data_IF_891235265737
#
_entry.id   IF_891235265737
#
_cell.length_a   1.000
_cell.length_b   1.000
_cell.length_c   1.000
_cell.angle_alpha   90.00
_cell.angle_beta   90.00
_cell.angle_gamma   90.00
#
_symmetry.space_group_name_H-M   'P 1'
#
loop_
_entity.id
_entity.type
_entity.pdbx_description
1 polymer ?
#
# COMPACT_ATOMS: atom_id res chain seq x y z
N UNK A 1 -10.94 -40.50 -16.84
CA UNK A 1 -9.76 -39.40 -17.19
C UNK A 1 -9.66 -38.56 -16.13
N UNK A 2 -8.55 -38.80 -15.18
CA UNK A 2 -8.45 -38.42 -13.75
C UNK A 2 -7.71 -37.19 -14.82
N UNK A 3 -7.50 -35.88 -14.75
CA UNK A 3 -6.74 -34.68 -14.79
C UNK A 3 -6.25 -34.41 -13.33
N UNK A 4 -5.03 -35.18 -14.13
CA UNK A 4 -4.05 -35.18 -13.36
C UNK A 4 -3.04 -33.48 -13.20
N UNK A 5 -3.29 -32.79 -12.55
CA UNK A 5 -2.52 -31.66 -12.72
C UNK A 5 -0.77 -32.04 -12.84
N UNK A 6 -0.23 -31.81 -14.12
CA UNK A 6 1.21 -31.18 -15.03
C UNK A 6 1.92 -30.93 -14.15
N UNK A 7 2.81 -31.66 -13.15
CA UNK A 7 3.39 -31.14 -12.92
C UNK A 7 4.55 -30.19 -12.89
N UNK A 8 5.02 -30.28 -14.27
CA UNK A 8 5.72 -28.91 -15.38
C UNK A 8 5.25 -27.48 -14.93
N UNK A 9 4.03 -27.26 -14.26
CA UNK A 9 3.51 -26.20 -14.78
C UNK A 9 4.05 -25.56 -12.68
N UNK A 10 3.44 -26.71 -12.22
CA UNK A 10 4.32 -26.25 -10.51
C UNK A 10 5.72 -25.58 -10.36
N UNK A 11 6.37 -26.50 -11.25
CA UNK A 11 8.03 -25.90 -11.15
C UNK A 11 8.02 -24.68 -11.42
N UNK A 12 7.55 -24.67 -13.14
CA UNK A 12 7.51 -23.16 -13.43
C UNK A 12 7.16 -21.91 -12.57
N UNK A 13 6.38 -21.77 -11.96
CA UNK A 13 5.41 -20.87 -11.23
C UNK A 13 6.09 -20.80 -9.90
N UNK A 14 7.10 -22.14 -9.39
CA UNK A 14 7.75 -22.10 -8.26
C UNK A 14 9.01 -20.64 -8.16
N UNK A 15 9.45 -21.09 -9.87
CA UNK A 15 10.62 -20.41 -9.89
C UNK A 15 10.33 -18.58 -10.29
N UNK A 16 9.04 -18.17 -10.96
CA UNK A 16 8.51 -17.24 -11.10
C UNK A 16 8.03 -16.66 -9.99
N UNK A 17 7.93 -17.24 -8.62
CA UNK A 17 7.93 -16.65 -7.23
C UNK A 17 8.88 -16.01 -6.48
N UNK A 18 9.76 -16.80 -7.01
CA UNK A 18 11.16 -16.75 -6.39
C UNK A 18 11.98 -15.72 -7.00
N UNK A 19 11.57 -15.33 -8.13
CA UNK A 19 12.44 -14.28 -8.67
C UNK A 19 11.24 -13.00 -8.50
N UNK A 20 10.31 -13.00 -8.35
CA UNK A 20 9.28 -11.85 -7.63
C UNK A 20 9.58 -11.47 -6.59
N UNK A 21 9.72 -12.39 -5.75
CA UNK A 21 10.10 -11.97 -4.16
C UNK A 21 11.49 -11.80 -3.80
N UNK A 22 12.37 -12.26 -4.68
CA UNK A 22 13.87 -11.59 -4.59
C UNK A 22 13.73 -10.27 -5.24
N UNK A 23 13.16 -10.02 -6.49
CA UNK A 23 12.93 -8.72 -7.00
C UNK A 23 12.42 -7.55 -5.41
N UNK A 24 11.39 -7.88 -5.04
CA UNK A 24 10.62 -7.38 -3.75
C UNK A 24 11.32 -7.28 -2.39
N UNK A 25 12.25 -7.91 -2.35
CA UNK A 25 12.97 -7.99 -0.92
C UNK A 25 14.68 -7.22 -1.53
N UNK A 26 14.71 -6.91 -3.12
CA UNK A 26 15.89 -6.28 -3.16
C UNK A 26 15.61 -4.59 -3.27
N UNK A 27 14.14 -4.34 -3.43
CA UNK A 27 13.96 -2.76 -3.67
C UNK A 27 12.81 -2.36 -2.01
N UNK A 28 13.52 -1.17 -1.58
CA UNK A 28 12.51 -0.72 -0.59
C UNK A 28 11.76 0.17 -0.86
N UNK A 29 10.74 0.48 -0.17
CA UNK A 29 9.70 1.26 -0.56
C UNK A 29 9.43 2.28 -0.99
N UNK A 30 10.40 2.99 -0.53
CA UNK A 30 11.24 4.56 -1.01
C UNK A 30 11.47 4.49 -2.54
N UNK A 31 12.05 3.92 -2.98
CA UNK A 31 12.51 3.12 -4.44
C UNK A 31 11.38 3.37 -5.17
N UNK A 32 10.08 2.87 -4.92
CA UNK A 32 9.04 3.38 -5.92
C UNK A 32 7.77 4.40 -5.83
N UNK A 33 8.73 5.31 -4.57
CA UNK A 33 8.12 6.91 -4.76
C UNK A 33 8.77 7.77 -5.80
N UNK A 34 7.55 7.88 -6.26
CA UNK A 34 7.78 8.84 -7.78
C UNK A 34 8.96 10.29 -6.66
N UNK A 35 9.64 11.47 -7.83
CA UNK A 35 10.08 12.03 -7.64
C UNK A 35 9.15 13.23 -6.96
N UNK A 36 8.67 13.46 -7.07
CA UNK A 36 7.45 13.95 -6.59
C UNK A 36 5.88 13.48 -7.00
N UNK A 37 5.21 13.42 -5.19
CA UNK A 37 4.26 13.22 -4.79
C UNK A 37 3.20 14.16 -3.82
N UNK A 38 1.85 13.90 -3.87
CA UNK A 38 1.03 14.68 -3.13
C UNK A 38 0.83 13.90 -1.76
N UNK A 39 0.70 14.09 -0.59
CA UNK A 39 0.39 13.38 0.55
C UNK A 39 -1.11 14.04 0.95
N UNK A 40 -1.95 13.63 1.56
CA UNK A 40 -2.87 14.16 2.17
C UNK A 40 -2.86 13.52 3.46
N UNK A 41 -2.86 14.38 4.81
CA UNK A 41 -3.06 13.73 6.45
C UNK A 41 -3.75 14.77 7.17
N UNK A 42 -4.91 13.97 7.83
CA UNK A 42 -5.65 14.73 8.93
C UNK A 42 -5.59 14.56 10.11
N UNK A 43 -5.54 16.06 10.75
CA UNK A 43 -5.49 15.88 12.46
C UNK A 43 -6.72 15.25 12.68
N UNK A 44 -6.09 14.61 13.72
CA UNK A 44 -7.30 13.58 14.82
C UNK A 44 -8.30 14.48 15.42
N UNK A 45 -8.40 15.70 14.85
CA UNK A 45 -9.23 16.84 16.09
C UNK A 45 -10.24 17.31 14.95
N UNK A 46 -9.93 17.26 13.25
CA UNK A 46 -10.72 17.21 12.23
C UNK A 46 -12.03 16.56 12.18
N UNK A 47 -13.50 17.69 12.12
CA UNK A 47 -14.29 16.65 12.16
C UNK A 47 -14.81 15.90 10.67
N UNK A 48 -15.30 14.65 11.24
CA UNK A 48 -15.33 13.52 10.07
C UNK A 48 -16.16 14.08 9.03
N UNK A 49 -17.31 14.97 8.92
CA UNK A 49 -17.71 15.19 7.74
C UNK A 49 -16.64 15.94 7.34
N UNK A 50 -15.48 17.25 7.74
CA UNK A 50 -14.56 17.90 6.70
C UNK A 50 -13.82 16.58 6.04
N UNK A 51 -13.06 16.04 6.66
CA UNK A 51 -12.85 14.93 6.84
C UNK A 51 -13.21 13.97 5.29
N UNK A 52 -14.27 13.58 5.25
CA UNK A 52 -14.53 12.76 4.63
C UNK A 52 -14.95 13.74 2.94
N UNK A 53 -15.27 15.19 2.71
CA UNK A 53 -14.43 16.02 1.66
C UNK A 53 -13.92 16.30 1.34
N UNK A 54 -13.03 16.25 2.24
CA UNK A 54 -11.25 16.46 1.84
C UNK A 54 -10.99 14.87 1.00
N UNK A 55 -11.07 13.87 1.63
CA UNK A 55 -10.81 12.98 0.69
C UNK A 55 -11.58 12.56 -0.98
N UNK A 56 -12.98 12.90 -0.96
CA UNK A 56 -13.39 12.93 -1.84
C UNK A 56 -12.36 13.99 -3.10
N UNK A 57 -12.47 15.38 -2.15
CA UNK A 57 -11.77 16.92 -3.46
C UNK A 57 -10.49 16.53 -3.73
N UNK A 58 -9.67 15.41 -2.73
CA UNK A 58 -8.33 15.31 -2.83
C UNK A 58 -8.49 13.78 -3.76
N UNK A 59 -9.43 13.21 -4.70
CA UNK A 59 -9.31 12.12 -4.89
C UNK A 59 -8.94 10.57 -4.32
N UNK A 60 -8.72 10.83 -3.18
CA UNK A 60 -8.02 9.90 -2.16
C UNK A 60 -9.04 8.85 -1.56
N UNK A 61 -8.58 7.79 -1.05
CA UNK A 61 -9.53 6.72 -0.29
C UNK A 61 -9.43 6.64 1.02
N UNK A 62 -8.54 6.67 1.37
CA UNK A 62 -7.70 7.30 2.71
C UNK A 62 -6.95 8.29 2.98
N UNK A 63 -6.50 8.58 4.16
CA UNK A 63 -5.58 9.57 4.62
C UNK A 63 -4.92 9.36 5.96
N UNK A 64 -3.55 9.34 6.04
CA UNK A 64 -2.89 8.73 7.40
C UNK A 64 -3.51 9.90 8.33
N UNK A 65 -3.78 9.82 10.04
CA UNK A 65 -4.09 10.40 10.88
C UNK A 65 -2.81 10.57 11.87
N UNK A 66 -3.05 12.17 12.16
CA UNK A 66 -1.68 13.18 12.80
C UNK A 66 -2.73 13.41 14.00
N UNK A 67 -1.86 13.14 15.35
CA UNK A 67 -2.00 13.53 16.85
C UNK A 67 -1.23 14.79 16.71
N UNK A 68 -1.48 15.90 16.64
CA UNK A 68 -0.73 16.73 16.48
C UNK A 68 -0.50 17.24 18.21
N UNK A 69 -0.83 16.87 19.28
CA UNK A 69 -0.39 16.36 20.97
C UNK A 69 0.54 16.08 21.22
N UNK A 70 0.51 14.56 20.37
CA UNK A 70 1.77 13.49 20.78
C UNK A 70 2.67 13.90 19.52
N UNK A 71 2.57 14.76 18.33
CA UNK A 71 3.14 14.54 17.08
C UNK A 71 3.73 13.27 16.56
N UNK A 72 2.74 12.25 16.66
CA UNK A 72 2.41 10.90 16.07
C UNK A 72 1.38 10.84 15.21
N UNK A 73 2.15 9.87 13.94
CA UNK A 73 0.39 9.05 13.27
C UNK A 73 -0.11 7.87 14.39
N UNK A 74 -1.14 8.17 13.90
CA UNK A 74 -2.16 6.84 14.80
C UNK A 74 -3.39 6.54 13.82
N UNK A 75 -3.61 5.38 14.05
CA UNK A 75 -4.06 4.50 13.43
C UNK A 75 -3.63 3.14 12.73
N UNK A 76 -4.64 1.85 12.47
CA UNK A 76 -4.27 0.70 12.36
C UNK A 76 -4.39 0.49 11.09
#
# INVERSE_FOLDING_TARGET
MSDQPDLDDAASNESERDIYMRFMKCHKCYDIIPTSSKLVVFDTTLQVKKAFFALVANGVRAAPLWESKKQSFVGS
#
